data_IF_495251198424
#
_entry.id   IF_495251198424
#
_cell.length_a   1.000
_cell.length_b   1.000
_cell.length_c   1.000
_cell.angle_alpha   90.00
_cell.angle_beta   90.00
_cell.angle_gamma   90.00
#
_symmetry.space_group_name_H-M   'P 1'
#
loop_
_entity.id
_entity.type
_entity.pdbx_description
1 polymer ?
#
# COMPACT_ATOMS: atom_id res chain seq x y z
N UNK A 1 28.37 -1.29 -16.48
CA UNK A 1 27.25 -1.19 -16.37
C UNK A 1 26.79 -0.92 -15.06
N UNK A 2 26.79 0.07 -14.03
CA UNK A 2 27.09 -0.32 -12.58
C UNK A 2 26.32 1.38 -11.59
N UNK A 3 26.36 2.29 -12.53
CA UNK A 3 26.17 3.29 -11.73
C UNK A 3 24.33 3.47 -11.90
N UNK A 4 23.92 3.08 -12.23
CA UNK A 4 22.26 3.37 -11.94
C UNK A 4 22.01 2.72 -10.76
N UNK A 5 22.19 1.66 -10.16
CA UNK A 5 22.42 0.92 -8.81
C UNK A 5 22.26 2.30 -7.45
N UNK A 6 23.61 2.76 -8.22
CA UNK A 6 24.09 3.70 -6.77
C UNK A 6 23.20 4.79 -6.34
N UNK A 7 23.26 5.60 -7.40
CA UNK A 7 21.82 6.21 -7.64
C UNK A 7 20.76 6.02 -6.78
N UNK A 8 20.19 4.82 -6.89
CA UNK A 8 18.95 4.76 -6.52
C UNK A 8 19.11 4.15 -4.66
N UNK A 9 20.01 3.33 -4.50
CA UNK A 9 20.65 3.39 -3.23
C UNK A 9 20.93 4.30 -2.45
N UNK A 10 21.73 5.19 -2.79
CA UNK A 10 21.76 6.57 -2.21
C UNK A 10 20.65 7.67 -1.70
N UNK A 11 19.90 7.35 -3.12
CA UNK A 11 18.63 8.11 -2.61
C UNK A 11 17.63 7.68 -1.28
N UNK A 12 17.19 6.22 -1.67
CA UNK A 12 16.91 5.44 -0.56
C UNK A 12 17.16 5.54 0.64
N UNK A 13 18.85 5.85 0.72
CA UNK A 13 19.39 5.98 2.19
C UNK A 13 19.25 7.25 2.56
N UNK A 14 19.15 8.29 2.06
CA UNK A 14 18.67 9.51 2.18
C UNK A 14 17.19 9.87 2.64
N UNK A 15 16.28 8.80 2.01
CA UNK A 15 14.60 9.14 1.97
C UNK A 15 14.98 8.51 3.86
N UNK A 16 15.42 7.59 3.82
CA UNK A 16 15.38 6.91 5.17
C UNK A 16 16.21 7.82 6.17
N UNK A 17 17.55 8.38 6.25
CA UNK A 17 17.70 9.32 6.73
C UNK A 17 16.55 10.51 7.10
N UNK A 18 16.48 11.07 6.17
CA UNK A 18 15.54 12.56 6.26
C UNK A 18 13.81 11.69 7.14
N UNK A 19 13.81 10.70 6.68
CA UNK A 19 12.02 10.49 7.36
C UNK A 19 12.75 10.21 8.76
N UNK A 20 14.17 10.14 9.42
CA UNK A 20 13.99 10.14 10.66
C UNK A 20 14.02 11.54 11.54
N UNK A 21 14.38 12.74 10.29
CA UNK A 21 14.09 13.84 11.19
C UNK A 21 12.55 14.55 11.13
N UNK A 22 11.73 14.55 9.97
CA UNK A 22 10.57 14.38 9.78
C UNK A 22 9.65 13.40 9.19
N UNK A 23 9.53 12.53 9.51
CA UNK A 23 8.92 11.02 9.37
C UNK A 23 7.47 11.50 8.54
N UNK A 24 6.75 12.02 8.93
CA UNK A 24 5.21 12.44 8.38
C UNK A 24 5.65 13.31 7.51
N UNK A 25 6.20 14.18 7.00
CA UNK A 25 5.97 14.67 6.20
C UNK A 25 6.44 14.03 4.72
N UNK A 26 7.17 12.90 4.67
CA UNK A 26 8.08 12.39 3.49
C UNK A 26 7.64 11.09 3.35
N UNK A 27 7.20 10.45 4.15
CA UNK A 27 6.47 8.99 4.33
C UNK A 27 5.54 8.65 3.37
N UNK A 28 4.66 9.46 2.92
CA UNK A 28 3.31 9.43 2.36
C UNK A 28 3.66 9.63 1.26
N UNK A 29 4.36 10.21 0.74
CA UNK A 29 4.96 10.67 -1.06
C UNK A 29 5.55 9.35 -1.54
N UNK A 30 6.06 8.44 -0.52
CA UNK A 30 7.28 7.54 -0.76
C UNK A 30 6.49 6.43 -0.98
N UNK A 31 5.44 5.76 0.29
CA UNK A 31 4.48 4.97 -0.20
C UNK A 31 3.73 4.66 -1.72
N UNK A 32 3.35 6.01 -1.87
CA UNK A 32 2.70 6.40 -3.10
C UNK A 32 3.42 5.95 -4.13
N UNK A 33 5.05 6.70 -4.34
CA UNK A 33 5.56 6.07 -4.97
C UNK A 33 6.13 5.26 -5.40
N UNK A 34 6.23 4.31 -4.47
CA UNK A 34 6.13 2.53 -4.37
C UNK A 34 5.19 2.15 -4.90
N UNK A 35 4.07 2.38 -4.07
CA UNK A 35 2.44 2.02 -4.68
C UNK A 35 2.72 1.65 -6.48
N UNK A 36 2.57 3.13 -7.21
CA UNK A 36 2.77 3.24 -8.63
C UNK A 36 3.69 2.57 -9.09
N UNK A 37 5.23 2.38 -8.26
CA UNK A 37 6.06 1.67 -9.47
C UNK A 37 5.86 -0.01 -9.35
N UNK A 38 5.13 -0.45 -8.30
CA UNK A 38 4.51 -1.83 -8.07
C UNK A 38 3.54 -1.75 -8.92
N UNK A 39 2.62 -1.15 -9.18
CA UNK A 39 1.58 -0.86 -10.68
C UNK A 39 2.43 -1.10 -11.78
N UNK A 40 3.40 0.21 -12.21
CA UNK A 40 4.12 -0.22 -13.48
C UNK A 40 4.84 -1.50 -13.52
N UNK A 41 5.06 -1.81 -12.61
CA UNK A 41 5.80 -2.87 -12.87
C UNK A 41 4.85 -4.60 -12.63
N UNK A 42 3.63 -4.34 -12.61
CA UNK A 42 3.02 -5.61 -12.35
C UNK A 42 2.46 -5.62 -13.97
N UNK A 43 2.02 -4.30 -14.60
CA UNK A 43 1.66 -4.19 -15.57
C UNK A 43 3.25 -4.24 -16.77
N UNK A 44 3.85 -4.39 -16.62
CA UNK A 44 5.41 -4.80 -17.38
C UNK A 44 5.41 -6.36 -17.24
N UNK A 45 4.84 -6.74 -16.36
CA UNK A 45 5.05 -8.54 -15.59
C UNK A 45 6.12 -8.30 -14.84
N UNK A 46 7.06 -7.40 -14.61
CA UNK A 46 8.14 -7.07 -13.77
C UNK A 46 7.74 -8.02 -11.79
N UNK A 47 6.79 -9.00 -12.18
CA UNK A 47 6.05 -9.53 -10.61
C UNK A 47 6.86 -8.86 -9.73
N UNK A 48 8.16 -9.65 -9.24
CA UNK A 48 8.75 -9.55 -8.36
C UNK A 48 9.39 -8.09 -7.73
N UNK A 49 9.60 -7.80 -8.69
CA UNK A 49 9.69 -5.96 -8.78
C UNK A 49 8.47 -5.65 -7.95
N UNK A 50 7.41 -5.55 -8.65
CA UNK A 50 6.19 -5.11 -8.19
C UNK A 50 6.17 -5.71 -6.64
N UNK A 51 6.18 -6.80 -6.50
CA UNK A 51 6.11 -7.45 -4.98
C UNK A 51 6.80 -6.64 -3.62
N UNK A 52 7.94 -6.51 -4.06
CA UNK A 52 9.20 -5.44 -3.71
C UNK A 52 8.64 -4.16 -3.12
N UNK A 53 8.13 -3.42 -4.36
CA UNK A 53 7.74 -2.40 -4.21
C UNK A 53 6.32 -1.90 -3.71
N UNK A 54 5.16 -3.04 -3.35
CA UNK A 54 4.04 -2.71 -3.03
C UNK A 54 4.31 -3.20 -1.32
N UNK A 55 4.96 -4.00 -1.10
CA UNK A 55 5.28 -4.70 0.46
C UNK A 55 6.24 -3.52 1.55
N UNK A 56 6.80 -2.81 0.48
CA UNK A 56 7.37 -1.48 0.70
C UNK A 56 6.05 -0.10 1.23
N UNK A 57 5.64 0.25 0.26
CA UNK A 57 4.70 0.97 0.07
C UNK A 57 3.44 0.26 1.69
N UNK A 58 3.29 -0.78 2.10
CA UNK A 58 2.49 -1.29 2.66
C UNK A 58 3.20 -1.09 3.94
N UNK A 59 4.28 -1.39 4.21
CA UNK A 59 5.00 -1.13 5.97
C UNK A 59 5.35 0.23 5.94
N UNK A 60 5.10 1.32 5.17
CA UNK A 60 5.20 2.29 5.28
C UNK A 60 3.89 3.20 5.74
N UNK A 61 2.34 2.75 4.81
CA UNK A 61 0.98 3.07 4.98
C UNK A 61 0.52 2.50 6.21
N UNK A 62 0.98 0.95 6.89
CA UNK A 62 0.83 0.45 8.09
C UNK A 62 1.27 1.28 9.48
N UNK A 63 2.57 1.77 9.45
CA UNK A 63 3.17 2.81 10.27
C UNK A 63 2.24 3.92 10.32
N UNK A 64 2.19 5.00 9.18
CA UNK A 64 1.19 5.92 9.66
C UNK A 64 -0.33 5.64 9.71
N UNK A 65 -1.01 4.38 9.14
CA UNK A 65 -2.21 4.48 9.30
C UNK A 65 -2.28 4.06 11.00
N UNK A 66 -1.27 3.71 11.96
CA UNK A 66 -1.17 3.50 13.21
C UNK A 66 -1.10 4.57 14.08
N UNK A 67 -0.39 5.65 13.47
CA UNK A 67 -0.09 7.28 14.21
C UNK A 67 -1.25 7.88 13.89
N UNK A 68 -2.20 7.64 12.20
CA UNK A 68 -3.42 8.81 12.18
C UNK A 68 -4.25 7.69 10.71
N UNK A 69 -5.58 6.82 11.48
CA UNK A 69 -5.75 5.90 10.33
C UNK A 69 -6.66 6.81 9.73
N UNK A 70 -7.22 7.98 10.17
CA UNK A 70 -8.28 8.64 9.35
C UNK A 70 -7.58 9.25 8.29
N UNK A 71 -5.96 9.51 8.25
CA UNK A 71 -5.84 10.23 6.96
C UNK A 71 -5.11 8.92 6.17
N UNK A 72 -4.77 7.72 6.46
CA UNK A 72 -4.17 6.70 5.58
C UNK A 72 -4.32 5.19 5.51
N UNK A 73 -5.92 4.97 6.34
CA UNK A 73 -6.31 3.39 6.01
C UNK A 73 -6.38 3.32 5.04
N UNK A 74 -7.25 4.18 4.02
CA UNK A 74 -7.63 4.21 2.70
C UNK A 74 -6.72 3.54 1.36
N UNK A 75 -5.41 4.68 1.98
CA UNK A 75 -4.21 4.13 1.00
C UNK A 75 -3.46 2.73 1.63
N UNK A 76 -3.92 2.40 2.58
CA UNK A 76 -3.08 0.89 3.28
C UNK A 76 -3.96 0.10 2.50
N UNK A 77 -5.37 0.23 2.74
CA UNK A 77 -6.25 -0.12 1.93
C UNK A 77 -6.20 -0.64 0.34
N UNK A 78 -5.62 0.24 -0.40
CA UNK A 78 -6.05 0.39 -1.56
C UNK A 78 -4.57 -0.56 -2.07
N UNK A 79 -3.05 -0.34 -1.05
CA UNK A 79 -2.27 -1.35 -1.02
C UNK A 79 -2.34 -2.77 -1.28
N UNK A 80 -3.11 -3.27 -0.38
CA UNK A 80 -3.64 -4.51 0.24
C UNK A 80 -4.43 -5.29 -0.88
N UNK A 81 -5.20 -4.01 -1.84
CA UNK A 81 -6.27 -4.17 -3.26
C UNK A 81 -4.79 -4.62 -4.54
N UNK A 82 -3.66 -3.99 -4.44
CA UNK A 82 -2.74 -3.85 -5.40
C UNK A 82 -2.40 -5.47 -4.99
N UNK A 83 -1.60 -5.70 -4.02
CA UNK A 83 -1.15 -7.04 -3.45
C UNK A 83 -2.12 -7.99 -3.71
N UNK A 84 -3.80 -7.90 -3.56
CA UNK A 84 -4.24 -9.23 -4.15
C UNK A 84 -4.22 -9.18 -5.57
N UNK A 85 -4.23 -8.42 -6.13
CA UNK A 85 -3.97 -8.13 -7.50
C UNK A 85 -2.86 -9.19 -8.02
N UNK A 86 -1.84 -8.64 -7.74
CA UNK A 86 -0.20 -9.53 -7.87
C UNK A 86 -0.65 -10.82 -7.80
N UNK A 87 -0.74 -11.23 -6.25
CA UNK A 87 -0.69 -12.54 -5.79
C UNK A 87 -1.75 -13.35 -6.83
N UNK A 88 -2.71 -12.94 -7.30
CA UNK A 88 -3.54 -13.46 -8.36
C UNK A 88 -3.25 -13.86 -9.70
N UNK A 89 -2.33 -13.08 -9.81
CA UNK A 89 -1.37 -12.94 -11.12
C UNK A 89 -0.10 -13.73 -11.09
N UNK A 90 0.26 -14.12 -9.94
CA UNK A 90 1.38 -15.18 -9.29
C UNK A 90 0.92 -16.76 -9.50
N UNK A 91 -0.62 -16.46 -9.41
CA UNK A 91 -1.28 -17.72 -8.89
C UNK A 91 -1.50 -17.91 -7.46
N UNK A 92 -0.95 -16.94 -6.66
CA UNK A 92 -1.16 -17.58 -4.95
C UNK A 92 -2.08 -17.18 -4.78
N UNK A 93 -3.45 -17.92 -4.86
CA UNK A 93 -4.54 -17.47 -3.81
C UNK A 93 -5.49 -17.34 -2.49
N UNK A 94 -4.12 -18.36 -2.11
CA UNK A 94 -4.30 -17.88 -0.94
C UNK A 94 -3.92 -16.52 -0.21
N UNK A 95 -2.91 -15.84 -0.34
CA UNK A 95 -2.57 -14.76 -0.34
C UNK A 95 -3.29 -13.58 -0.95
N UNK A 96 -3.42 -13.88 -2.55
CA UNK A 96 -5.12 -12.92 -2.35
C UNK A 96 -6.31 -12.55 -1.94
N UNK A 97 -5.99 -13.94 -1.56
CA UNK A 97 -7.68 -14.23 -0.42
C UNK A 97 -7.39 -12.59 0.55
N UNK A 98 -5.86 -13.24 1.34
CA UNK A 98 -5.73 -12.53 2.52
C UNK A 98 -6.14 -10.99 1.94
N UNK A 99 -4.84 -10.80 1.25
CA UNK A 99 -4.69 -9.27 1.19
C UNK A 99 -6.47 -8.57 0.44
N UNK A 100 -7.22 -9.01 -0.05
CA UNK A 100 -8.31 -8.82 -0.49
C UNK A 100 -9.60 -8.46 0.79
N UNK A 101 -8.98 -9.28 1.77
CA UNK A 101 -9.89 -9.62 2.96
C UNK A 101 -9.29 -8.17 3.46
N UNK A 102 -8.16 -7.76 3.95
CA UNK A 102 -7.25 -7.14 4.33
C UNK A 102 -7.94 -5.42 3.50
N UNK A 103 -7.93 -5.52 2.39
CA UNK A 103 -8.31 -4.05 1.59
C UNK A 103 -9.71 -4.09 1.93
N UNK A 104 -10.98 -4.79 1.83
CA UNK A 104 -12.10 -4.84 2.19
C UNK A 104 -12.64 -4.37 3.52
N UNK A 105 -11.26 -4.58 4.91
CA UNK A 105 -11.74 -4.51 6.21
C UNK A 105 -11.60 -2.96 6.17
N UNK A 106 -10.07 -2.40 5.11
CA UNK A 106 -9.28 -1.00 5.39
C UNK A 106 -10.30 -0.09 4.74
N UNK A 107 -11.07 -0.65 3.57
CA UNK A 107 -11.85 0.33 3.42
C UNK A 107 -13.49 0.79 4.22
N UNK A 108 -13.92 -0.59 4.38
CA UNK A 108 -14.83 -0.67 5.59
C UNK A 108 -14.58 0.50 6.74
N UNK A 109 -13.74 0.72 7.31
CA UNK A 109 -12.81 1.06 8.43
C UNK A 109 -12.69 2.92 7.74
N UNK A 110 -12.26 2.91 6.85
CA UNK A 110 -12.36 4.08 6.38
C UNK A 110 -14.02 4.86 6.35
N UNK A 111 -14.72 4.32 5.77
CA UNK A 111 -15.48 4.40 5.49
C UNK A 111 -16.77 4.80 6.69
N UNK A 112 -16.52 4.22 7.62
CA UNK A 112 -17.02 4.22 9.47
C UNK A 112 -16.80 5.65 9.83
N UNK A 113 -15.30 6.50 9.31
CA UNK A 113 -14.90 7.67 9.75
C UNK A 113 -15.82 8.81 8.93
N UNK A 114 -16.38 8.60 7.99
CA UNK A 114 -16.73 9.41 7.46
C UNK A 114 -18.64 9.39 6.86
N UNK A 115 -19.51 10.54 7.61
CA UNK A 115 -20.94 9.92 8.21
C UNK A 115 -21.76 9.92 6.24
N UNK A 116 -20.52 10.25 5.40
CA UNK A 116 -21.30 10.21 4.32
C UNK A 116 -21.27 8.95 3.06
N UNK A 117 -20.59 7.84 3.62
CA UNK A 117 -20.48 6.84 3.52
C UNK A 117 -21.28 5.38 4.21
N UNK A 118 -21.68 6.07 5.47
CA UNK A 118 -22.74 5.04 6.38
C UNK A 118 -23.33 4.04 5.91
N UNK A 119 -24.57 4.70 4.75
CA UNK A 119 -25.07 3.55 4.26
C UNK A 119 -24.63 2.82 3.64
N UNK A 120 -23.20 2.87 3.03
CA UNK A 120 -22.93 1.97 2.49
C UNK A 120 -21.79 0.68 3.12
N UNK A 121 -21.44 0.89 4.68
CA UNK A 121 -21.25 0.32 5.49
C UNK A 121 -22.24 -0.93 5.79
N UNK A 122 -23.50 0.04 6.25
CA UNK A 122 -24.52 -0.83 6.74
C UNK A 122 -24.21 -1.88 5.28
N UNK A 123 -25.30 -1.76 3.94
CA UNK A 123 -24.96 -2.67 3.41
C UNK A 123 -24.17 -3.63 3.32
N UNK A 124 -23.05 -3.34 3.49
CA UNK A 124 -21.53 -4.25 2.93
C UNK A 124 -21.98 -5.58 4.13
N UNK A 125 -22.48 -4.65 5.68
CA UNK A 125 -22.30 -5.97 6.72
C UNK A 125 -23.61 -7.07 6.48
N UNK A 126 -24.41 -6.52 6.23
CA UNK A 126 -25.74 -7.57 5.52
C UNK A 126 -25.48 -8.22 4.53
N UNK A 127 -24.37 -8.85 4.15
CA UNK A 127 -24.47 -9.64 2.81
C UNK A 127 -23.15 -10.60 3.23
N UNK A 128 -22.65 -10.11 4.57
CA UNK A 128 -21.99 -11.49 5.31
C UNK A 128 -23.10 -12.43 5.59
#
# INVERSE_FOLDING_TARGET
MTIMNTKLATRQIRLNEWAAESPSAYLPDLAMSCNNLGVLYRQTNRLKEAEAEYLRAKEIYEQLAAENPSAYMFDLASTYYNLGLLYMTLKDIEQAVEYFRKAKEGFIQTARGNPAYEKYVQLAQSQL
#
